data_IF_737473948397
#
_entry.id   IF_737473948397
#
_cell.length_a   1.000
_cell.length_b   1.000
_cell.length_c   1.000
_cell.angle_alpha   90.00
_cell.angle_beta   90.00
_cell.angle_gamma   90.00
#
_symmetry.space_group_name_H-M   'P 1'
#
loop_
_entity.id
_entity.type
_entity.pdbx_description
1 polymer ?
#
# COMPACT_ATOMS: atom_id res chain seq x y z
N UNK A 1 3.47 -12.61 8.32
CA UNK A 1 4.99 -11.99 7.71
C UNK A 1 4.76 -10.65 7.00
N UNK A 2 6.13 -9.84 6.97
CA UNK A 2 6.11 -9.02 6.32
C UNK A 2 6.33 -8.61 4.95
N UNK A 3 5.39 -8.00 3.71
CA UNK A 3 6.08 -8.37 2.79
C UNK A 3 7.13 -6.80 2.15
N UNK A 4 6.68 -5.88 2.72
CA UNK A 4 7.53 -4.25 2.73
C UNK A 4 7.97 -3.68 3.25
N UNK A 5 8.69 -2.80 4.02
CA UNK A 5 8.32 -2.04 4.87
C UNK A 5 8.84 -0.66 4.21
N UNK A 6 7.88 0.45 4.36
CA UNK A 6 8.14 1.67 4.04
C UNK A 6 7.68 2.96 5.19
N UNK A 7 8.70 3.88 4.56
CA UNK A 7 8.81 5.25 5.48
C UNK A 7 7.96 6.19 4.74
N UNK A 8 7.02 6.86 4.97
CA UNK A 8 6.29 8.05 4.96
C UNK A 8 6.24 9.82 5.64
N UNK A 9 6.29 10.57 5.03
CA UNK A 9 6.43 11.89 6.24
C UNK A 9 4.99 12.53 5.28
N UNK A 10 4.18 12.69 6.25
CA UNK A 10 2.63 13.14 5.66
C UNK A 10 3.02 14.49 5.31
N UNK A 11 4.18 15.73 5.66
CA UNK A 11 4.12 17.07 5.44
C UNK A 11 5.23 17.31 3.87
N UNK A 12 5.84 15.96 3.74
CA UNK A 12 6.58 16.37 1.93
C UNK A 12 5.86 15.41 1.32
N UNK A 13 5.70 16.26 0.20
CA UNK A 13 4.79 15.82 -1.04
C UNK A 13 5.56 15.11 -2.07
N UNK A 14 6.24 14.04 -2.00
CA UNK A 14 7.41 13.69 -2.57
C UNK A 14 6.95 12.49 -3.28
N UNK A 15 7.18 12.50 -5.01
CA UNK A 15 6.71 11.64 -5.79
C UNK A 15 7.73 9.79 -5.52
N UNK A 16 6.41 9.29 -4.70
CA UNK A 16 7.31 8.26 -4.28
C UNK A 16 7.25 7.46 -5.29
N UNK A 17 8.31 6.51 -5.71
CA UNK A 17 8.19 5.43 -6.52
C UNK A 17 6.82 4.68 -6.37
N UNK A 18 7.27 3.23 -6.91
CA UNK A 18 5.76 2.63 -7.10
C UNK A 18 6.40 1.31 -5.78
N UNK A 19 5.22 0.99 -5.07
CA UNK A 19 5.22 -0.42 -4.75
C UNK A 19 4.82 -1.39 -5.21
N UNK A 20 6.09 -2.50 -5.39
CA UNK A 20 5.37 -3.47 -6.76
C UNK A 20 4.97 -4.88 -5.56
N UNK A 21 4.06 -5.40 -6.35
CA UNK A 21 3.27 -6.36 -5.82
C UNK A 21 2.89 -7.73 -6.65
N UNK A 22 3.68 -8.91 -5.94
CA UNK A 22 3.97 -9.55 -7.13
C UNK A 22 2.61 -10.81 -6.60
N UNK A 23 1.39 -10.85 -7.37
CA UNK A 23 -0.38 -11.86 -6.73
C UNK A 23 0.25 -12.06 -5.70
N UNK A 24 0.72 -13.59 -6.14
CA UNK A 24 1.02 -14.71 -5.56
C UNK A 24 1.72 -14.57 -4.18
N UNK A 25 2.61 -13.79 -4.07
CA UNK A 25 3.98 -13.89 -2.94
C UNK A 25 3.46 -12.92 -1.93
N UNK A 26 2.71 -12.46 -2.46
CA UNK A 26 1.77 -11.09 -1.16
C UNK A 26 0.48 -11.23 -0.85
N UNK A 27 -0.25 -12.78 -0.95
CA UNK A 27 -1.47 -12.66 -0.56
C UNK A 27 -1.37 -13.11 1.19
N UNK A 28 -2.26 -12.19 2.14
CA UNK A 28 -1.89 -12.16 3.50
C UNK A 28 -1.09 -11.54 4.08
N UNK A 29 -0.45 -11.11 3.22
CA UNK A 29 1.24 -10.74 3.96
C UNK A 29 0.86 -9.36 4.28
N UNK A 30 2.25 -8.83 4.91
CA UNK A 30 1.47 -7.14 5.67
C UNK A 30 2.96 -6.43 5.16
N UNK A 31 2.26 -5.15 4.67
CA UNK A 31 2.33 -4.29 4.38
C UNK A 31 3.00 -2.81 5.36
N UNK A 32 4.18 -2.74 6.37
CA UNK A 32 4.40 -1.93 7.11
C UNK A 32 4.80 -0.44 6.95
N UNK A 33 3.37 0.27 7.38
CA UNK A 33 4.46 1.80 6.60
C UNK A 33 3.97 2.52 8.09
N UNK A 34 5.46 3.11 8.36
CA UNK A 34 5.75 4.07 9.57
C UNK A 34 6.06 5.39 8.65
N UNK A 35 5.11 6.24 10.13
CA UNK A 35 4.54 7.68 9.54
C UNK A 35 5.01 8.67 10.01
N UNK A 36 5.25 9.50 9.54
CA UNK A 36 6.28 10.65 10.33
C UNK A 36 5.42 11.82 9.41
N UNK A 37 5.77 13.11 10.45
CA UNK A 37 4.52 14.31 10.45
C UNK A 37 5.99 15.61 10.08
N UNK A 38 6.96 15.54 9.68
CA UNK A 38 8.20 16.62 9.12
C UNK A 38 9.43 16.35 10.20
N UNK A 39 9.57 14.88 9.64
CA UNK A 39 10.43 13.83 10.94
C UNK A 39 10.08 13.47 11.83
N UNK A 40 9.04 13.94 12.50
CA UNK A 40 9.12 13.17 13.93
C UNK A 40 7.55 12.39 13.46
N UNK A 41 7.71 11.10 14.57
CA UNK A 41 6.95 10.04 14.27
C UNK A 41 5.60 10.63 14.61
N UNK A 42 4.59 10.06 13.84
CA UNK A 42 2.91 10.83 13.45
C UNK A 42 2.73 9.67 14.58
N UNK A 43 1.95 10.44 16.14
CA UNK A 43 1.31 9.49 16.73
C UNK A 43 -0.35 9.14 16.33
N UNK A 44 -0.55 7.86 16.50
CA UNK A 44 -1.95 7.29 15.84
C UNK A 44 -2.80 7.11 16.77
N UNK A 45 -2.29 7.36 18.35
CA UNK A 45 -3.00 6.85 19.15
C UNK A 45 -4.41 6.95 19.05
N UNK A 46 -5.17 6.93 19.22
CA UNK A 46 -6.77 7.05 19.41
C UNK A 46 -7.18 7.50 17.60
N UNK A 47 -6.57 6.59 17.06
CA UNK A 47 -6.97 7.28 15.64
C UNK A 47 -7.51 5.67 15.22
N UNK A 48 -8.88 6.04 14.50
CA UNK A 48 -8.92 5.11 13.48
C UNK A 48 -8.54 4.78 11.82
N UNK A 49 -7.56 4.15 11.43
CA UNK A 49 -6.88 3.81 10.21
C UNK A 49 -7.58 3.19 9.15
N UNK A 50 -7.52 3.72 7.94
CA UNK A 50 -7.74 3.18 7.09
C UNK A 50 -7.52 2.91 5.21
N UNK A 51 -6.85 2.40 4.59
CA UNK A 51 -6.21 2.15 3.58
C UNK A 51 -7.40 2.34 2.15
N UNK A 52 -7.57 3.53 1.55
CA UNK A 52 -8.34 3.57 0.32
C UNK A 52 -7.56 3.40 -0.94
N UNK A 53 -7.93 2.29 -1.66
CA UNK A 53 -7.10 2.02 -2.76
C UNK A 53 -8.24 1.91 -4.17
N UNK A 54 -7.83 2.98 -5.33
CA UNK A 54 -8.88 2.83 -6.49
C UNK A 54 -7.35 1.59 -7.62
N UNK A 55 -8.34 0.91 -8.20
CA UNK A 55 -7.55 -0.51 -8.45
C UNK A 55 -7.30 0.08 -10.33
N UNK A 56 -6.77 -0.22 -11.21
CA UNK A 56 -5.95 -0.17 -12.21
C UNK A 56 -7.84 -0.42 -13.11
N UNK A 57 -8.79 -1.38 -12.33
CA UNK A 57 -10.10 -1.35 -13.37
C UNK A 57 -11.02 -0.13 -12.63
N UNK A 58 -10.51 0.69 -11.69
CA UNK A 58 -11.49 1.59 -11.10
C UNK A 58 -12.40 1.49 -9.88
N UNK A 59 -12.03 0.33 -9.61
CA UNK A 59 -12.78 -0.54 -9.02
C UNK A 59 -11.93 0.17 -7.06
N UNK A 60 -13.02 0.27 -6.33
CA UNK A 60 -12.43 0.95 -5.12
C UNK A 60 -12.31 -0.06 -3.96
N UNK A 61 -11.71 0.03 -2.97
CA UNK A 61 -11.38 -1.04 -2.01
C UNK A 61 -11.42 0.03 -0.31
N UNK A 62 -12.20 -0.11 0.17
CA UNK A 62 -11.49 0.68 1.28
C UNK A 62 -11.16 -0.25 2.58
N UNK A 63 -10.45 -0.24 3.64
CA UNK A 63 -10.24 -1.74 4.53
C UNK A 63 -9.35 -0.98 5.65
N UNK A 64 -9.98 -1.19 7.22
CA UNK A 64 -9.77 -0.53 8.26
C UNK A 64 -7.78 -1.22 8.17
N UNK A 65 -7.37 -0.45 8.91
CA UNK A 65 -5.89 -0.87 8.54
C UNK A 65 -5.92 -0.89 10.27
N UNK A 66 -4.86 -1.70 11.03
CA UNK A 66 -4.29 -1.77 12.33
C UNK A 66 -2.82 -0.71 12.60
N UNK A 67 -3.12 -0.04 13.40
CA UNK A 67 -2.02 1.12 13.93
C UNK A 67 -1.50 1.24 15.32
N UNK A 68 0.00 1.26 15.09
CA UNK A 68 0.33 1.43 16.47
C UNK A 68 1.40 2.65 16.65
N UNK A 69 1.56 3.27 17.56
CA UNK A 69 2.34 4.36 17.70
C UNK A 69 2.90 5.08 16.51
N UNK A 70 3.45 4.96 15.93
CA UNK A 70 3.37 5.89 13.99
C UNK A 70 3.79 4.81 12.72
N UNK A 71 3.11 3.28 13.14
CA UNK A 71 3.02 2.46 12.35
C UNK A 71 1.78 1.94 12.01
N UNK A 72 1.50 2.10 10.77
CA UNK A 72 0.26 1.10 10.27
C UNK A 72 0.82 -0.20 9.24
N UNK A 73 -0.13 -0.79 9.21
CA UNK A 73 -0.31 -2.79 9.00
C UNK A 73 -1.19 -2.80 8.32
N UNK A 74 -1.02 -2.49 7.03
CA UNK A 74 -2.05 -3.49 6.08
C UNK A 74 -1.71 -4.61 5.29
N UNK A 75 -2.69 -5.24 5.46
CA UNK A 75 -3.08 -6.55 5.16
C UNK A 75 -3.89 -6.65 3.92
N UNK A 76 -2.85 -7.54 2.88
CA UNK A 76 -2.34 -7.53 1.61
C UNK A 76 -3.76 -8.88 1.51
N UNK A 77 -4.50 -8.06 0.37
CA UNK A 77 -5.37 -9.56 0.33
C UNK A 77 -5.63 -9.76 -0.95
N UNK A 78 -6.08 -10.64 -1.70
CA UNK A 78 -6.19 -10.86 -3.09
C UNK A 78 -7.14 -10.01 -3.56
N UNK A 79 -7.96 -9.65 -2.99
CA UNK A 79 -9.28 -8.45 -3.66
C UNK A 79 -8.53 -7.11 -4.24
N UNK A 80 -7.20 -6.74 -3.50
CA UNK A 80 -6.72 -5.62 -3.68
C UNK A 80 -5.69 -5.60 -4.96
N UNK A 81 -5.70 -7.21 -5.12
CA UNK A 81 -4.37 -7.78 -6.18
C UNK A 81 -5.16 -8.28 -7.05
N UNK A 82 -6.69 -8.46 -7.75
CA UNK A 82 -7.30 -8.59 -8.86
C UNK A 82 -7.10 -7.74 -10.30
N UNK A 83 -6.62 -6.82 -9.65
CA UNK A 83 -6.41 -6.11 -11.39
C UNK A 83 -4.88 -5.57 -11.50
N UNK A 84 -4.36 -6.40 -12.60
CA UNK A 84 -3.22 -6.34 -13.03
C UNK A 84 -2.59 -4.21 -13.44
N UNK A 85 -1.59 -3.96 -12.69
CA UNK A 85 -1.39 -2.71 -13.46
C UNK A 85 -0.94 -1.81 -12.40
N UNK A 86 -1.38 -0.61 -12.47
CA UNK A 86 -0.95 0.16 -11.17
C UNK A 86 -1.85 1.18 -11.02
N UNK A 87 -1.90 1.20 -9.44
CA UNK A 87 -3.42 1.61 -8.95
C UNK A 87 -3.51 3.37 -8.99
N UNK A 88 -4.98 3.49 -9.42
CA UNK A 88 -4.38 4.80 -9.83
C UNK A 88 -4.64 5.95 -8.25
N UNK A 89 -5.01 5.18 -7.55
CA UNK A 89 -4.83 6.45 -6.17
C UNK A 89 -4.46 5.24 -4.94
N UNK A 90 -4.19 5.28 -3.75
CA UNK A 90 -3.81 5.02 -2.30
C UNK A 90 -3.96 5.90 -1.16
N UNK A 91 -4.46 5.33 -0.22
CA UNK A 91 -4.34 6.78 -0.01
C UNK A 91 -4.61 6.26 2.06
N UNK A 92 -3.83 6.79 2.70
CA UNK A 92 -4.52 6.21 3.94
C UNK A 92 -5.23 7.62 5.03
N UNK A 93 -5.89 6.92 5.52
CA UNK A 93 -7.21 8.08 5.77
C UNK A 93 -7.39 8.00 7.73
N UNK A 94 -6.86 9.12 8.52
CA UNK A 94 -6.73 8.70 9.72
C UNK A 94 -7.70 9.77 10.12
N UNK A 95 -9.07 9.18 11.30
CA UNK A 95 -9.86 9.45 11.89
C UNK A 95 -9.57 9.73 13.17
N UNK A 96 -9.53 10.79 14.14
CA UNK A 96 -9.47 10.59 15.67
C UNK A 96 -10.91 11.07 16.32
N UNK A 97 -11.12 10.97 17.85
CA UNK A 97 -11.97 11.10 18.11
C UNK A 97 -13.22 11.83 18.10
N UNK A 98 -12.56 13.01 17.57
CA UNK A 98 -12.94 14.45 17.13
C UNK A 98 -14.03 14.58 15.79
N UNK A 99 -13.26 13.24 14.96
CA UNK A 99 -13.61 13.39 13.71
C UNK A 99 -12.68 14.21 12.75
N UNK A 100 -11.58 14.72 13.27
CA UNK A 100 -10.77 15.04 12.32
C UNK A 100 -9.82 14.34 11.54
N UNK A 101 -9.98 14.76 10.22
CA UNK A 101 -9.69 13.24 9.13
C UNK A 101 -7.82 13.99 8.62
N UNK A 102 -7.57 12.48 8.84
CA UNK A 102 -5.67 13.85 8.10
C UNK A 102 -5.54 11.97 7.05
N UNK A 103 -5.14 12.81 5.37
CA UNK A 103 -4.93 12.08 4.64
C UNK A 103 -3.72 12.37 4.03
N UNK A 104 -2.91 10.59 3.92
CA UNK A 104 -1.63 10.41 3.72
C UNK A 104 -1.78 9.61 2.33
N UNK A 105 -1.34 10.44 1.20
CA UNK A 105 -1.06 9.61 -0.34
C UNK A 105 0.24 8.70 -0.01
N UNK A 106 -0.11 7.33 -0.57
CA UNK A 106 1.07 6.40 -0.45
C UNK A 106 1.33 6.45 -1.73
N UNK A 107 2.32 5.63 -2.39
CA UNK A 107 3.04 4.92 -3.30
C UNK A 107 1.75 4.73 -3.81
N UNK A 108 1.46 4.54 -5.21
CA UNK A 108 1.22 3.54 -5.80
C UNK A 108 1.62 1.97 -6.16
N UNK A 109 0.80 0.89 -5.93
CA UNK A 109 0.54 -0.19 -5.55
C UNK A 109 0.84 -0.93 -7.52
N UNK A 110 1.79 -1.15 -7.52
CA UNK A 110 1.72 -1.93 -9.03
C UNK A 110 1.76 -3.57 -9.04
N UNK A 111 0.55 -3.95 -9.54
CA UNK A 111 -0.01 -5.11 -9.33
C UNK A 111 0.81 -6.03 -10.45
N UNK A 112 1.82 -7.43 -10.54
CA UNK A 112 2.07 -8.02 -11.43
C UNK A 112 1.57 -9.31 -11.43
N UNK A 113 1.63 -10.04 -11.73
CA UNK A 113 2.01 -11.27 -11.83
C UNK A 113 2.93 -12.20 -11.36
N UNK A 114 2.99 -13.48 -11.04
CA UNK A 114 3.93 -14.15 -10.22
C UNK A 114 5.36 -13.99 -10.54
N UNK A 115 5.79 -14.23 -10.14
CA UNK A 115 7.30 -14.08 -10.35
C UNK A 115 7.52 -15.34 -11.34
N UNK A 116 7.26 -16.13 -11.63
CA UNK A 116 7.44 -17.12 -12.61
C UNK A 116 7.28 -16.78 -13.97
N UNK A 117 5.97 -16.00 -14.18
CA UNK A 117 5.32 -15.39 -15.29
C UNK A 117 6.78 -14.32 -15.64
N UNK A 118 6.82 -13.46 -15.24
CA UNK A 118 8.44 -12.49 -15.31
C UNK A 118 9.12 -13.45 -15.62
N UNK A 119 9.66 -14.15 -14.75
CA UNK A 119 10.98 -15.11 -15.33
C UNK A 119 10.60 -15.38 -16.96
N UNK A 120 9.45 -15.64 -17.30
CA UNK A 120 9.01 -16.22 -18.43
C UNK A 120 9.45 -15.48 -19.38
N UNK A 121 8.68 -14.16 -18.99
CA UNK A 121 8.34 -13.30 -20.38
C UNK A 121 10.51 -12.55 -20.75
N UNK A 122 10.97 -12.25 -19.22
CA UNK A 122 12.45 -11.91 -19.37
C UNK A 122 13.04 -13.07 -20.53
N UNK A 123 12.63 -14.42 -20.41
CA UNK A 123 13.62 -15.24 -21.10
C UNK A 123 13.06 -15.74 -22.38
N UNK A 124 11.95 -15.13 -22.90
CA UNK A 124 11.74 -15.50 -23.74
C UNK A 124 11.71 -15.62 -25.58
N UNK A 125 12.22 -14.73 -25.25
CA UNK A 125 13.29 -15.46 -25.92
C UNK A 125 13.48 -16.31 -26.30
N UNK A 126 13.10 -17.09 -25.85
CA UNK A 126 13.44 -18.44 -25.43
C UNK A 126 12.02 -19.11 -25.82
N UNK A 127 11.64 -19.19 -25.84
CA UNK A 127 11.30 -19.56 -25.99
C UNK A 127 10.26 -19.46 -26.97
N UNK A 128 10.94 -19.91 -27.20
CA UNK A 128 9.91 -20.09 -27.80
C UNK A 128 9.38 -20.41 -28.66
#
# INVERSE_FOLDING_TARGET
MVYKEIEIDSTWQQPLGEIRVIQEEADGRKLIIHLYDNGTPLDLTGKTVSIYIQKPDDTIIYHSCEASENQVTVILTLQMMTAFGTTKHCELQMIDAKKHVLKVTLPPLRIVMSSYDDAIESTDEFSR
#
